data_IF_023078883007
#
_entry.id   IF_023078883007
#
_cell.length_a   1.000
_cell.length_b   1.000
_cell.length_c   1.000
_cell.angle_alpha   90.00
_cell.angle_beta   90.00
_cell.angle_gamma   90.00
#
_symmetry.space_group_name_H-M   'P 1'
#
loop_
_entity.id
_entity.type
_entity.pdbx_description
1 polymer ?
#
# COMPACT_ATOMS: atom_id res chain seq x y z
N UNK A 1 5.59 -16.64 4.33
CA UNK A 1 5.43 -14.98 3.38
C UNK A 1 5.07 -14.86 2.15
N UNK A 2 4.61 -15.25 1.69
CA UNK A 2 3.44 -15.36 0.26
C UNK A 2 2.88 -14.21 -0.10
N UNK A 3 3.77 -13.70 -1.07
CA UNK A 3 3.63 -11.99 -2.16
C UNK A 3 3.20 -12.74 -3.16
N UNK A 4 1.58 -12.26 -3.63
CA UNK A 4 1.35 -11.80 -4.60
C UNK A 4 0.81 -10.52 -5.30
N UNK A 5 0.83 -10.64 -6.65
CA UNK A 5 0.35 -9.45 -7.64
C UNK A 5 -1.10 -9.81 -8.29
N UNK A 6 -2.08 -8.93 -8.26
CA UNK A 6 -3.24 -9.94 -8.97
C UNK A 6 -3.76 -8.03 -9.38
N UNK A 7 -3.75 -8.66 -10.99
CA UNK A 7 -4.66 -7.59 -11.74
C UNK A 7 -5.79 -8.12 -11.78
N UNK A 8 -6.80 -6.90 -11.28
CA UNK A 8 -8.55 -6.90 -11.45
C UNK A 8 -8.93 -5.86 -11.61
N UNK A 9 -10.42 -5.30 -11.59
CA UNK A 9 -10.82 -4.69 -11.84
C UNK A 9 -11.08 -4.22 -10.24
N UNK A 10 -11.18 -2.92 -9.90
CA UNK A 10 -11.95 -2.27 -8.42
C UNK A 10 -12.49 -0.56 -9.03
N UNK A 11 -12.70 -0.35 -7.84
CA UNK A 11 -13.50 1.20 -7.99
C UNK A 11 -12.78 2.15 -8.69
N UNK A 12 -11.49 2.26 -8.47
CA UNK A 12 -10.42 3.15 -8.79
C UNK A 12 -9.94 2.27 -10.47
N UNK A 13 -11.01 1.54 -11.13
CA UNK A 13 -10.08 1.02 -12.79
C UNK A 13 -9.54 -0.53 -12.47
N UNK A 14 -9.07 -1.05 -13.42
CA UNK A 14 -8.02 -1.79 -13.64
C UNK A 14 -6.59 -1.46 -13.22
N UNK A 15 -6.07 -2.11 -11.79
CA UNK A 15 -5.03 -1.43 -11.04
C UNK A 15 -4.66 -3.18 -10.38
N UNK A 16 -2.97 -2.96 -10.56
CA UNK A 16 -2.50 -4.11 -10.05
C UNK A 16 -2.74 -4.05 -8.43
N UNK A 17 -3.21 -4.92 -7.64
CA UNK A 17 -3.40 -5.03 -6.14
C UNK A 17 -2.20 -5.70 -5.36
N UNK A 18 -1.81 -5.87 -4.35
CA UNK A 18 -1.06 -6.95 -2.99
C UNK A 18 -2.02 -7.82 -2.65
N UNK A 19 -1.50 -9.24 -2.31
CA UNK A 19 -1.75 -10.14 -1.54
C UNK A 19 -1.16 -10.10 -0.77
N UNK A 20 -0.76 -10.64 0.49
CA UNK A 20 -0.02 -10.97 1.58
C UNK A 20 -0.51 -12.05 2.12
N UNK A 21 -0.03 -13.18 2.08
CA UNK A 21 -0.25 -14.66 2.79
C UNK A 21 -1.87 -14.62 2.80
N UNK A 22 -2.73 -14.24 1.37
CA UNK A 22 -3.91 -14.39 1.44
C UNK A 22 -4.64 -13.16 1.62
N UNK A 23 -4.19 -12.64 2.59
CA UNK A 23 -4.82 -11.22 2.55
C UNK A 23 -4.76 -10.32 1.50
N UNK A 24 -5.94 -9.62 1.36
CA UNK A 24 -5.67 -9.05 0.23
C UNK A 24 -6.06 -7.36 0.46
N UNK A 25 -5.19 -6.50 0.02
CA UNK A 25 -4.57 -4.92 0.10
C UNK A 25 -5.73 -4.33 -0.92
N UNK A 26 -6.62 -3.75 -0.52
CA UNK A 26 -7.05 -2.46 -1.58
C UNK A 26 -6.13 -1.12 -1.98
N UNK A 27 -5.17 -1.10 -1.21
CA UNK A 27 -4.52 -0.26 -1.07
C UNK A 27 -2.84 -1.03 -0.20
N UNK A 28 -1.48 -0.79 -0.76
CA UNK A 28 -1.26 -0.26 -1.66
C UNK A 28 -1.82 -0.78 -3.39
N UNK A 29 -2.04 0.12 -4.18
CA UNK A 29 -2.18 -0.23 -5.41
C UNK A 29 -1.75 0.47 -7.11
N UNK A 30 -1.67 0.01 -8.22
CA UNK A 30 -1.24 0.59 -8.70
C UNK A 30 -0.67 0.42 -10.22
N UNK A 31 0.64 0.64 -10.89
CA UNK A 31 1.03 -0.04 -11.67
C UNK A 31 2.29 -1.28 -11.14
N UNK A 32 2.88 -2.35 -11.34
CA UNK A 32 2.93 -3.37 -11.21
C UNK A 32 4.26 -3.28 -10.75
N UNK A 33 5.18 -2.73 -11.56
CA UNK A 33 6.33 -2.21 -11.25
C UNK A 33 6.58 -1.35 -10.23
N UNK A 34 5.63 -0.21 -10.52
CA UNK A 34 5.85 0.70 -8.94
C UNK A 34 5.62 -0.19 -7.79
N UNK A 35 4.74 -1.18 -7.90
CA UNK A 35 4.04 -1.75 -6.42
C UNK A 35 4.89 -2.90 -5.81
N UNK A 36 5.46 -3.44 -6.60
CA UNK A 36 6.38 -4.18 -6.58
C UNK A 36 7.40 -3.68 -5.81
N UNK A 37 8.26 -2.26 -6.41
CA UNK A 37 9.13 -0.88 -5.42
C UNK A 37 8.91 -1.16 -3.83
N UNK A 38 7.33 -0.45 -4.01
CA UNK A 38 6.46 -0.07 -3.05
C UNK A 38 6.58 -1.64 -1.91
N UNK A 39 6.28 -2.36 -2.18
CA UNK A 39 6.08 -3.54 -1.42
C UNK A 39 7.78 -4.28 -0.69
N UNK A 40 8.54 -3.64 -1.58
CA UNK A 40 9.80 -3.91 -1.36
C UNK A 40 10.35 -3.06 -0.31
N UNK A 41 10.13 -2.00 -0.62
CA UNK A 41 10.39 -0.74 0.55
C UNK A 41 10.02 -0.87 1.69
N UNK A 42 8.65 -0.91 1.38
CA UNK A 42 7.28 -0.52 2.80
C UNK A 42 7.08 -1.86 3.46
N UNK A 43 7.78 -2.71 3.57
CA UNK A 43 7.34 -4.16 3.56
C UNK A 43 7.22 -4.22 5.15
N UNK A 44 7.89 -4.10 6.10
CA UNK A 44 7.46 -3.60 7.79
C UNK A 44 6.33 -2.90 7.72
N UNK A 45 5.85 -2.09 6.91
CA UNK A 45 4.82 -1.03 7.27
C UNK A 45 3.34 -1.79 7.08
N UNK A 46 3.61 -1.94 5.82
CA UNK A 46 3.23 -3.39 5.03
C UNK A 46 2.04 -4.62 6.33
N UNK A 47 3.69 -5.70 6.66
CA UNK A 47 2.99 -6.09 7.89
C UNK A 47 2.23 -5.86 9.34
N UNK A 48 3.01 -4.92 9.45
CA UNK A 48 2.60 -3.86 10.44
C UNK A 48 0.86 -3.01 10.50
N UNK A 49 0.75 -3.10 9.21
CA UNK A 49 -1.07 -2.63 9.07
C UNK A 49 -1.56 -3.79 8.48
N UNK A 50 -1.39 -5.16 8.24
CA UNK A 50 -2.14 -6.84 7.97
C UNK A 50 -1.99 -6.76 9.76
N UNK A 51 -1.35 -6.48 10.45
CA UNK A 51 -1.34 -7.29 12.24
C UNK A 51 -2.21 -6.04 12.56
N UNK A 52 -2.48 -5.43 12.33
CA UNK A 52 -3.13 -3.99 13.26
C UNK A 52 -5.20 -4.10 13.31
N UNK A 53 -5.54 -4.13 14.57
CA UNK A 53 -6.45 -4.28 14.57
C UNK A 53 -7.19 -2.68 14.45
N UNK A 54 -6.37 -1.51 14.43
CA UNK A 54 -6.57 -0.47 13.87
C UNK A 54 -7.05 -0.06 12.42
N UNK A 55 -8.12 0.57 11.90
CA UNK A 55 -8.79 1.00 10.99
C UNK A 55 -7.49 2.11 10.20
N UNK A 56 -6.92 2.57 10.24
CA UNK A 56 -5.89 3.55 9.99
C UNK A 56 -5.36 3.12 8.99
N UNK A 57 -5.54 4.58 7.83
CA UNK A 57 -4.38 4.31 6.74
C UNK A 57 -2.83 3.73 6.64
N UNK A 58 -2.10 2.93 5.75
CA UNK A 58 -1.17 2.89 5.74
C UNK A 58 -0.37 3.98 6.18
N UNK A 59 -0.47 4.99 5.31
CA UNK A 59 0.05 6.57 6.14
C UNK A 59 0.59 6.73 7.11
N UNK A 60 -0.44 6.23 8.02
CA UNK A 60 -0.40 5.94 9.64
C UNK A 60 0.81 5.29 10.40
N UNK A 61 0.32 4.18 9.37
CA UNK A 61 1.35 3.15 9.78
C UNK A 61 2.87 3.46 9.89
N UNK A 62 3.66 4.17 8.61
CA UNK A 62 4.25 4.88 8.32
C UNK A 62 5.13 6.00 8.88
N UNK A 63 3.94 6.85 9.50
CA UNK A 63 4.17 7.96 9.47
C UNK A 63 3.98 8.74 11.43
N UNK A 64 2.68 8.09 11.88
CA UNK A 64 2.31 8.19 13.17
C UNK A 64 1.23 9.25 12.92
N UNK A 65 1.10 9.79 14.19
CA UNK A 65 0.40 11.33 14.30
C UNK A 65 1.00 12.33 13.48
N UNK A 66 1.32 12.61 12.59
CA UNK A 66 2.14 13.62 11.35
C UNK A 66 1.08 14.00 10.25
N UNK A 67 0.03 14.32 10.22
CA UNK A 67 -0.80 14.54 9.05
C UNK A 67 0.12 15.23 7.69
N UNK A 68 1.48 15.97 7.93
CA UNK A 68 2.21 16.54 7.37
C UNK A 68 3.29 15.40 6.35
N UNK A 69 3.74 14.44 7.57
CA UNK A 69 4.70 13.69 7.06
C UNK A 69 3.70 12.58 6.30
N UNK A 70 2.29 11.86 6.54
CA UNK A 70 1.57 11.27 5.96
C UNK A 70 0.97 12.07 4.82
N UNK A 71 0.92 13.08 4.49
CA UNK A 71 0.67 13.59 3.06
C UNK A 71 2.01 13.65 2.14
N UNK A 72 3.23 13.58 2.50
CA UNK A 72 4.21 14.26 1.96
C UNK A 72 4.56 12.23 1.28
N UNK A 73 4.33 11.13 2.47
CA UNK A 73 4.31 9.81 2.03
C UNK A 73 3.68 9.59 0.78
N UNK A 74 2.00 9.75 0.98
CA UNK A 74 1.31 9.59 0.00
C UNK A 74 1.55 10.64 -1.32
N UNK A 75 1.65 11.62 -1.25
CA UNK A 75 2.27 12.34 -2.37
C UNK A 75 3.60 11.63 -2.99
N UNK A 76 4.64 11.26 -2.30
CA UNK A 76 5.68 10.20 -2.99
C UNK A 76 5.34 9.37 -3.50
N UNK A 77 5.10 8.20 -3.34
CA UNK A 77 4.54 7.41 -3.69
C UNK A 77 3.22 6.94 -4.68
N UNK A 78 2.29 8.64 -5.05
CA UNK A 78 1.94 8.62 -6.65
C UNK A 78 2.46 8.76 -7.21
N UNK A 79 3.57 9.50 -6.85
CA UNK A 79 4.46 10.10 -7.81
C UNK A 79 5.42 9.03 -8.36
N UNK A 80 4.91 7.83 -8.34
CA UNK A 80 5.46 7.19 -8.13
C UNK A 80 4.41 5.88 -9.21
N UNK A 81 3.47 6.17 -9.15
CA UNK A 81 2.33 5.18 -9.96
C UNK A 81 2.10 4.13 -9.23
N UNK A 82 1.80 4.79 -7.35
CA UNK A 82 1.35 3.89 -6.60
C UNK A 82 0.00 4.68 -5.76
N UNK A 83 -0.95 4.45 -5.19
CA UNK A 83 -1.76 4.83 -4.83
C UNK A 83 -1.80 4.01 -3.15
N UNK A 84 -1.79 5.19 -1.97
CA UNK A 84 -1.88 4.75 -0.61
C UNK A 84 -2.32 5.57 -0.04
N UNK A 85 -2.87 5.16 0.99
CA UNK A 85 -3.80 6.03 1.80
C UNK A 85 -3.65 5.81 3.33
#
# INVERSE_FOLDING_TARGET
MEIKYIYNKTPLGWVWQLVIDGYEFFYPCGDLKALKKFVKSELEVLLDKKESDSNYGLAFHACGYNGQAQQEYIDYWEKQGVSVF
#
